data_IF_406038200570
#
_entry.id   IF_406038200570
#
_cell.length_a   1.000
_cell.length_b   1.000
_cell.length_c   1.000
_cell.angle_alpha   90.00
_cell.angle_beta   90.00
_cell.angle_gamma   90.00
#
_symmetry.space_group_name_H-M   'P 1'
#
loop_
_entity.id
_entity.type
_entity.pdbx_description
1 polymer ?
#
# COMPACT_ATOMS: atom_id res chain seq x y z
N UNK A 1 -36.86 19.92 -34.53
CA UNK A 1 -37.72 18.91 -33.50
C UNK A 1 -37.25 18.52 -32.22
N UNK A 2 -37.98 19.50 -31.26
CA UNK A 2 -37.74 18.93 -29.80
C UNK A 2 -38.06 17.72 -29.54
N UNK A 3 -36.83 16.75 -29.07
CA UNK A 3 -37.24 15.29 -29.14
C UNK A 3 -36.93 15.21 -27.32
N UNK A 4 -37.55 15.87 -26.91
CA UNK A 4 -37.37 15.77 -25.17
C UNK A 4 -38.33 14.80 -25.17
N UNK A 5 -38.35 13.63 -24.28
CA UNK A 5 -39.01 12.53 -23.92
C UNK A 5 -38.84 13.23 -22.17
N UNK A 6 -40.53 13.95 -22.49
CA UNK A 6 -40.87 14.56 -20.92
C UNK A 6 -41.55 13.12 -19.98
N UNK A 7 -41.07 12.95 -19.09
CA UNK A 7 -41.20 12.02 -18.06
C UNK A 7 -42.70 12.63 -17.16
N UNK A 8 -43.71 12.02 -16.81
CA UNK A 8 -44.50 12.55 -15.73
C UNK A 8 -43.60 12.58 -14.39
N UNK A 9 -44.21 13.68 -13.71
CA UNK A 9 -43.45 14.51 -12.69
C UNK A 9 -44.65 14.00 -11.47
N UNK A 10 -44.13 13.33 -10.40
CA UNK A 10 -44.89 12.60 -9.16
C UNK A 10 -44.00 13.27 -8.02
N UNK A 11 -44.74 13.47 -7.04
CA UNK A 11 -44.13 13.08 -5.55
C UNK A 11 -44.05 11.62 -4.91
N UNK A 12 -43.17 11.55 -4.39
CA UNK A 12 -43.56 9.94 -3.37
C UNK A 12 -44.25 9.40 -3.37
N UNK A 13 -45.26 10.36 -2.48
CA UNK A 13 -46.62 9.91 -2.02
C UNK A 13 -47.48 9.51 -3.34
N UNK A 14 -47.49 10.40 -4.71
CA UNK A 14 -47.92 10.18 -5.47
C UNK A 14 -47.87 8.81 -6.25
N UNK A 15 -46.44 8.95 -6.30
CA UNK A 15 -45.86 7.38 -7.25
C UNK A 15 -46.24 6.51 -6.47
N UNK A 16 -45.97 6.28 -4.82
CA UNK A 16 -46.37 4.97 -4.48
C UNK A 16 -47.92 5.07 -4.42
N UNK A 17 -48.90 5.72 -4.68
CA UNK A 17 -50.39 5.69 -4.97
C UNK A 17 -50.71 4.96 -6.54
N UNK A 18 -50.28 4.77 -7.41
CA UNK A 18 -49.76 4.31 -9.06
C UNK A 18 -49.98 2.97 -8.98
N UNK A 19 -50.57 2.32 -10.05
CA UNK A 19 -50.72 1.09 -9.95
C UNK A 19 -49.88 0.90 -11.28
N UNK A 20 -48.62 0.40 -10.77
CA UNK A 20 -47.44 -0.03 -11.66
C UNK A 20 -46.90 -0.59 -12.37
N UNK A 21 -46.45 -0.76 -13.19
CA UNK A 21 -46.38 -2.39 -14.30
C UNK A 21 -44.40 -1.70 -14.31
N UNK A 22 -44.00 -3.04 -14.61
CA UNK A 22 -42.43 -3.09 -14.72
C UNK A 22 -42.08 -2.47 -16.26
N UNK A 23 -41.24 -1.30 -16.10
CA UNK A 23 -41.34 -0.57 -17.04
C UNK A 23 -41.64 0.76 -17.34
N UNK A 24 -42.45 1.09 -16.47
CA UNK A 24 -43.33 2.06 -16.38
C UNK A 24 -41.90 3.40 -15.57
N UNK A 25 -42.08 4.77 -16.43
CA UNK A 25 -41.27 5.57 -16.13
C UNK A 25 -41.79 7.04 -15.66
N UNK A 26 -41.21 7.50 -14.65
CA UNK A 26 -41.58 9.12 -13.92
C UNK A 26 -40.27 9.80 -13.80
N UNK A 27 -40.67 10.88 -13.45
CA UNK A 27 -39.49 11.65 -12.43
C UNK A 27 -40.30 11.78 -11.35
N UNK A 28 -39.51 11.58 -9.99
CA UNK A 28 -39.96 11.61 -8.81
C UNK A 28 -39.50 13.19 -8.36
N UNK A 29 -40.32 13.74 -8.08
CA UNK A 29 -39.83 15.61 -7.52
C UNK A 29 -39.30 15.97 -6.43
N UNK A 30 -39.77 14.39 -4.98
CA UNK A 30 -39.08 14.56 -4.14
C UNK A 30 -37.79 14.43 -3.90
N UNK A 31 -37.51 13.23 -4.77
CA UNK A 31 -36.29 13.16 -4.33
C UNK A 31 -35.40 13.60 -5.76
N UNK A 32 -36.00 14.42 -6.23
CA UNK A 32 -35.53 15.33 -7.80
C UNK A 32 -34.76 14.19 -8.67
N UNK A 33 -35.07 13.04 -9.05
CA UNK A 33 -34.55 12.19 -9.94
C UNK A 33 -35.48 11.30 -11.05
N UNK A 34 -35.27 11.24 -11.62
CA UNK A 34 -35.94 10.17 -12.78
C UNK A 34 -36.26 8.55 -12.32
N UNK A 35 -37.12 7.86 -12.27
CA UNK A 35 -37.43 6.54 -11.77
C UNK A 35 -38.22 5.83 -12.64
N UNK A 36 -37.60 4.28 -12.51
CA UNK A 36 -38.41 3.36 -13.22
C UNK A 36 -38.86 2.32 -12.63
N UNK A 37 -39.86 1.42 -12.51
CA UNK A 37 -40.65 0.78 -11.82
C UNK A 37 -39.91 -0.68 -12.21
N UNK A 38 -39.22 -1.72 -11.34
CA UNK A 38 -38.48 -2.81 -11.70
C UNK A 38 -39.55 -4.30 -12.14
N UNK A 39 -40.92 -3.73 -11.46
CA UNK A 39 -41.62 -4.75 -11.44
C UNK A 39 -41.75 -5.11 -10.14
N UNK A 40 -41.10 -4.54 -8.99
CA UNK A 40 -41.04 -5.14 -7.52
C UNK A 40 -41.37 -3.46 -6.81
N UNK A 41 -40.41 -2.39 -7.34
CA UNK A 41 -39.78 -0.89 -6.73
C UNK A 41 -39.81 -0.26 -7.57
N UNK A 42 -39.89 0.74 -7.37
CA UNK A 42 -39.31 2.14 -7.90
C UNK A 42 -37.83 2.35 -8.27
N UNK A 43 -37.22 2.58 -8.78
CA UNK A 43 -35.75 2.40 -8.93
C UNK A 43 -34.89 3.36 -9.40
N UNK A 44 -34.02 4.18 -9.33
CA UNK A 44 -33.75 5.30 -9.47
C UNK A 44 -32.57 5.48 -10.86
N UNK A 45 -32.73 5.75 -12.32
CA UNK A 45 -32.13 5.41 -13.27
C UNK A 45 -30.40 5.92 -12.50
N UNK A 46 -30.11 6.48 -11.44
CA UNK A 46 -29.23 7.10 -11.33
C UNK A 46 -28.59 6.62 -9.71
N UNK A 47 -28.60 5.43 -9.48
CA UNK A 47 -28.12 5.16 -8.00
C UNK A 47 -26.62 4.96 -8.10
N UNK A 48 -25.51 5.20 -9.45
CA UNK A 48 -24.57 5.04 -9.77
C UNK A 48 -23.92 5.82 -8.68
N UNK A 49 -22.67 5.38 -7.84
CA UNK A 49 -21.77 6.29 -7.24
C UNK A 49 -21.36 7.39 -7.51
N UNK A 50 -20.88 8.51 -7.47
CA UNK A 50 -20.75 9.63 -7.96
C UNK A 50 -19.11 9.43 -7.48
N UNK A 51 -18.82 8.85 -6.13
CA UNK A 51 -17.51 9.08 -5.59
C UNK A 51 -16.69 8.24 -6.35
N UNK A 52 -15.55 8.70 -7.53
CA UNK A 52 -14.60 7.86 -7.43
C UNK A 52 -13.32 8.43 -6.81
N UNK A 53 -13.21 6.77 -5.78
CA UNK A 53 -11.64 6.94 -5.21
C UNK A 53 -10.28 6.64 -5.89
N UNK A 54 -9.42 7.00 -6.02
CA UNK A 54 -8.30 6.48 -6.40
C UNK A 54 -7.37 6.42 -4.78
N UNK A 55 -6.59 4.89 -4.84
CA UNK A 55 -6.42 4.36 -3.63
C UNK A 55 -4.37 3.98 -3.83
N UNK A 56 -4.20 4.04 -2.92
CA UNK A 56 -2.93 3.52 -2.73
C UNK A 56 -2.76 2.37 -1.19
N UNK A 57 -2.49 1.00 -1.38
CA UNK A 57 -2.32 0.69 -0.20
C UNK A 57 -0.69 -0.12 0.04
N UNK A 58 -0.13 0.18 0.94
CA UNK A 58 1.39 -0.34 1.25
C UNK A 58 1.09 -0.65 2.41
N UNK A 59 1.70 -2.22 2.59
CA UNK A 59 1.96 -3.40 3.63
C UNK A 59 2.89 -2.92 4.60
N UNK A 60 2.90 -2.98 5.80
CA UNK A 60 4.31 -3.18 6.26
C UNK A 60 5.16 -3.86 6.40
N UNK A 61 6.76 -3.26 6.18
CA UNK A 61 7.80 -3.44 6.09
C UNK A 61 8.11 -5.17 6.60
N UNK A 62 9.22 -5.81 6.43
CA UNK A 62 9.98 -7.03 6.80
C UNK A 62 11.06 -6.24 7.72
N UNK A 63 11.55 -7.11 8.78
CA UNK A 63 12.38 -6.75 9.50
C UNK A 63 13.93 -7.16 8.90
N UNK A 64 15.18 -6.47 8.97
CA UNK A 64 15.93 -6.88 8.68
C UNK A 64 16.73 -8.18 9.06
N UNK A 65 17.70 -8.85 8.51
CA UNK A 65 18.17 -10.35 9.53
C UNK A 65 19.00 -9.49 10.43
N UNK A 66 19.49 -10.50 11.46
CA UNK A 66 20.30 -10.46 12.59
C UNK A 66 21.90 -10.48 12.47
N UNK A 67 22.43 -11.62 12.79
CA UNK A 67 24.06 -11.85 11.96
C UNK A 67 24.27 -12.00 10.71
N UNK A 68 24.86 -11.38 10.11
CA UNK A 68 25.10 -11.17 8.75
C UNK A 68 23.92 -10.98 8.23
N UNK A 69 23.24 -10.42 8.46
CA UNK A 69 22.08 -9.84 7.84
C UNK A 69 21.91 -9.15 6.82
N UNK A 70 20.86 -10.00 5.92
CA UNK A 70 20.38 -8.64 4.67
C UNK A 70 19.22 -8.09 5.25
N UNK A 71 19.17 -6.90 4.15
CA UNK A 71 17.62 -6.18 4.26
C UNK A 71 16.94 -6.31 4.38
N UNK A 72 15.77 -6.24 5.20
CA UNK A 72 14.44 -6.32 4.96
C UNK A 72 13.74 -5.79 3.86
N UNK A 73 12.26 -6.92 3.28
CA UNK A 73 12.29 -6.43 2.24
C UNK A 73 10.83 -5.41 2.66
N UNK A 74 10.36 -4.09 1.51
CA UNK A 74 9.55 -3.69 1.59
C UNK A 74 8.18 -4.16 1.46
N UNK A 75 6.94 -3.54 2.26
CA UNK A 75 5.39 -4.04 2.06
C UNK A 75 5.34 -3.80 0.46
N UNK A 76 4.23 -4.75 0.11
CA UNK A 76 3.72 -4.50 -1.22
C UNK A 76 3.23 -3.15 -1.16
N UNK A 77 2.79 -2.94 -2.60
CA UNK A 77 2.55 -1.79 -2.86
C UNK A 77 1.52 -1.60 -4.18
N UNK A 78 0.03 -1.40 -4.12
CA UNK A 78 -0.99 -1.35 -4.65
C UNK A 78 -1.49 0.04 -4.86
N UNK A 79 -1.46 0.44 -6.27
CA UNK A 79 -1.93 1.68 -6.66
C UNK A 79 -3.48 1.66 -7.84
N UNK A 80 -4.24 2.68 -7.92
CA UNK A 80 -5.00 2.52 -8.41
C UNK A 80 -5.02 4.33 -8.73
N UNK A 81 -4.03 4.93 -8.93
CA UNK A 81 -3.68 6.63 -9.30
C UNK A 81 -3.51 6.57 -10.88
N UNK A 82 -4.03 6.56 -11.62
CA UNK A 82 -4.18 7.02 -12.90
C UNK A 82 -2.56 7.65 -13.82
N UNK A 83 -2.28 6.78 -14.64
CA UNK A 83 -0.83 6.95 -15.02
C UNK A 83 0.72 6.27 -13.99
N UNK A 84 0.01 6.08 -13.12
CA UNK A 84 1.25 5.22 -12.23
C UNK A 84 1.26 3.64 -12.26
N UNK A 85 2.14 2.81 -11.53
CA UNK A 85 2.45 1.92 -11.49
C UNK A 85 2.21 1.31 -10.08
N UNK A 86 1.57 0.19 -9.93
CA UNK A 86 2.39 -0.98 -8.98
C UNK A 86 2.86 -1.17 -8.75
N UNK A 87 3.28 -1.77 -7.56
CA UNK A 87 4.72 -2.46 -7.55
C UNK A 87 5.42 -3.54 -8.18
N UNK A 88 6.26 -4.54 -8.29
CA UNK A 88 6.75 -5.19 -9.28
C UNK A 88 6.51 -4.81 -10.50
N UNK A 89 6.64 -3.49 -11.16
CA UNK A 89 5.93 -2.55 -12.52
C UNK A 89 4.93 -3.00 -13.01
N UNK A 90 4.24 -3.37 -12.21
CA UNK A 90 2.60 -3.67 -13.13
C UNK A 90 2.14 -2.64 -13.02
N UNK A 91 0.82 -2.04 -14.02
CA UNK A 91 0.00 -0.71 -13.88
C UNK A 91 -0.82 -0.56 -12.79
N UNK A 92 -0.74 0.52 -12.69
CA UNK A 92 -2.64 0.62 -11.73
C UNK A 92 -3.71 0.04 -12.04
N UNK A 93 -4.50 -0.78 -11.08
CA UNK A 93 -5.80 -0.86 -11.35
C UNK A 93 -6.41 0.69 -11.61
N UNK A 94 -7.88 -0.19 -11.57
CA UNK A 94 -8.74 1.15 -11.54
C UNK A 94 -9.07 1.55 -10.09
N UNK A 95 -9.63 2.99 -9.93
CA UNK A 95 -10.18 3.37 -8.39
C UNK A 95 -11.40 2.62 -8.45
N UNK A 96 -11.98 2.78 -7.39
CA UNK A 96 -13.68 2.60 -6.96
C UNK A 96 -14.40 3.59 -6.84
N UNK A 97 -15.62 2.92 -7.52
CA UNK A 97 -16.82 4.32 -7.34
C UNK A 97 -17.35 3.62 -6.23
N UNK A 98 -17.65 4.50 -5.15
CA UNK A 98 -18.14 4.39 -4.02
C UNK A 98 -19.34 4.83 -4.04
N UNK A 99 -19.97 4.26 -2.84
CA UNK A 99 -21.16 5.10 -1.95
C UNK A 99 -20.99 5.98 -1.07
N UNK A 100 -21.60 6.99 -0.70
CA UNK A 100 -21.39 7.73 0.39
C UNK A 100 -21.82 7.19 1.62
N UNK A 101 -21.80 7.84 2.82
CA UNK A 101 -22.83 7.58 4.06
C UNK A 101 -21.93 5.68 4.09
N UNK A 102 -21.43 5.39 3.37
CA UNK A 102 -21.35 3.78 3.83
C UNK A 102 -19.73 3.42 4.29
N UNK A 103 -19.93 3.01 5.22
CA UNK A 103 -18.33 2.40 5.57
C UNK A 103 -17.82 1.13 5.31
N UNK A 104 -16.65 1.30 4.96
CA UNK A 104 -15.46 0.54 4.36
C UNK A 104 -14.35 0.09 5.14
N UNK A 105 -13.74 -1.53 5.51
CA UNK A 105 -13.07 -1.19 6.53
C UNK A 105 -11.56 -1.06 5.53
N UNK A 106 -10.63 -0.86 6.57
CA UNK A 106 -9.26 -0.17 6.42
C UNK A 106 -8.25 -0.95 7.63
N UNK A 107 -7.38 -1.96 6.89
CA UNK A 107 -6.52 -2.56 8.04
C UNK A 107 -5.00 -1.87 7.31
N UNK A 108 -4.29 -1.35 8.47
CA UNK A 108 -3.29 -0.81 7.92
C UNK A 108 -1.87 -1.74 8.87
N UNK A 109 -1.18 -2.66 8.61
CA UNK A 109 -0.48 -3.83 8.62
C UNK A 109 1.01 -2.90 9.35
N UNK A 110 1.22 -3.26 10.88
CA UNK A 110 2.61 -2.82 11.24
C UNK A 110 3.59 -4.02 10.51
N UNK A 111 4.93 -2.90 10.27
CA UNK A 111 6.34 -3.36 10.36
C UNK A 111 6.63 -4.27 11.25
N UNK A 112 7.42 -5.19 10.84
CA UNK A 112 8.09 -6.37 11.46
C UNK A 112 8.55 -6.22 12.70
N UNK A 113 8.91 -6.77 13.96
CA UNK A 113 9.80 -6.60 14.81
C UNK A 113 11.05 -6.57 14.82
N UNK A 114 12.09 -6.67 15.37
CA UNK A 114 13.42 -6.76 14.69
C UNK A 114 14.21 -8.67 14.74
N UNK A 115 14.59 -8.95 14.01
CA UNK A 115 15.18 -10.28 13.70
C UNK A 115 13.74 -11.53 13.55
N UNK A 116 12.68 -10.98 13.53
CA UNK A 116 11.53 -11.86 13.73
C UNK A 116 10.69 -12.27 12.37
N UNK A 117 10.16 -11.75 11.55
CA UNK A 117 9.46 -11.82 10.74
C UNK A 117 8.98 -11.11 9.43
N UNK A 118 7.87 -11.22 8.41
CA UNK A 118 7.84 -10.75 7.65
C UNK A 118 6.51 -8.99 8.12
N UNK A 119 6.61 -8.67 8.17
CA UNK A 119 5.32 -7.32 7.80
C UNK A 119 4.13 -7.85 7.81
N UNK A 120 3.52 -7.10 8.42
CA UNK A 120 1.81 -7.31 8.27
C UNK A 120 1.45 -7.19 6.80
N UNK A 121 -0.05 -7.91 6.31
CA UNK A 121 -0.95 -7.19 5.51
C UNK A 121 -1.67 -6.09 5.71
N UNK A 122 -1.37 -4.90 4.97
CA UNK A 122 -2.48 -3.72 4.60
C UNK A 122 -3.89 -4.29 3.79
N UNK A 123 -4.67 -3.83 4.45
CA UNK A 123 -6.36 -4.24 2.95
C UNK A 123 -7.54 -3.38 2.95
N UNK A 124 -7.36 -2.86 1.84
CA UNK A 124 -9.14 -1.89 1.92
C UNK A 124 -9.79 -2.78 1.20
N UNK A 125 -11.20 -2.80 2.10
CA UNK A 125 -12.43 -3.45 1.20
C UNK A 125 -13.26 -2.26 1.00
N UNK A 126 -13.01 -1.61 -0.42
CA UNK A 126 -14.38 -1.14 -1.11
C UNK A 126 -15.40 -2.28 -1.60
N UNK A 127 -15.44 -2.31 -3.07
CA UNK A 127 -16.20 -3.09 -4.27
C UNK A 127 -15.46 -4.58 -3.58
N UNK A 128 -14.49 -4.91 -4.15
CA UNK A 128 -13.85 -5.93 -3.69
C UNK A 128 -12.90 -5.74 -2.77
N UNK A 129 -12.05 -6.46 -1.89
CA UNK A 129 -11.06 -6.51 -0.92
C UNK A 129 -9.73 -6.40 -1.65
N UNK A 130 -8.66 -5.05 -1.28
CA UNK A 130 -7.51 -5.08 -2.12
C UNK A 130 -6.35 -5.27 -1.07
N UNK A 131 -5.32 -6.46 -0.86
CA UNK A 131 -4.66 -6.45 -0.09
C UNK A 131 -3.54 -6.50 -0.90
N UNK A 132 -2.68 -6.11 0.16
CA UNK A 132 -1.41 -5.33 -0.18
C UNK A 132 -0.07 -6.69 0.83
N UNK A 133 0.47 -7.21 0.52
CA UNK A 133 1.52 -8.48 1.31
C UNK A 133 2.34 -7.95 1.97
N UNK A 134 2.37 -8.10 3.77
CA UNK A 134 3.49 -7.26 3.84
C UNK A 134 5.22 -7.85 3.59
N UNK A 135 6.30 -6.80 3.68
CA UNK A 135 7.74 -7.61 3.59
C UNK A 135 7.70 -8.66 3.87
N UNK A 136 8.88 -9.20 3.27
CA UNK A 136 10.17 -10.37 3.46
C UNK A 136 10.90 -9.65 4.68
N UNK A 137 11.52 -11.00 5.65
CA UNK A 137 12.51 -10.50 6.70
C UNK A 137 13.62 -11.02 5.38
N UNK A 138 14.45 -10.42 6.25
CA UNK A 138 15.97 -10.44 5.45
C UNK A 138 16.71 -11.79 6.07
N UNK A 139 17.64 -12.37 5.05
CA UNK A 139 18.23 -13.64 5.85
C UNK A 139 19.05 -13.49 6.94
N UNK A 140 19.47 -14.19 7.66
CA UNK A 140 20.55 -14.71 9.21
C UNK A 140 21.84 -15.20 8.09
N UNK A 141 22.80 -15.14 9.13
CA UNK A 141 24.08 -16.12 9.25
C UNK A 141 23.77 -17.70 9.79
N UNK A 142 23.88 -18.93 8.92
CA UNK A 142 23.84 -20.17 9.08
C UNK A 142 22.20 -20.77 9.50
N UNK A 143 21.19 -19.91 10.10
CA UNK A 143 20.28 -20.33 10.07
C UNK A 143 18.67 -20.17 9.60
N UNK A 144 18.55 -18.71 8.59
CA UNK A 144 17.28 -18.34 7.92
C UNK A 144 17.39 -17.64 6.72
N UNK A 145 17.22 -18.49 5.63
CA UNK A 145 17.28 -18.20 4.22
C UNK A 145 16.19 -16.78 4.28
N UNK A 146 16.05 -16.08 3.59
CA UNK A 146 15.19 -14.55 3.40
C UNK A 146 14.09 -15.26 3.35
N UNK A 147 13.09 -14.27 3.52
CA UNK A 147 11.24 -14.36 3.47
C UNK A 147 11.12 -13.70 1.74
N UNK A 148 10.19 -14.97 1.19
CA UNK A 148 8.85 -13.65 0.77
C UNK A 148 8.60 -13.13 1.01
N UNK A 149 7.58 -11.93 0.52
CA UNK A 149 6.94 -10.93 0.71
C UNK A 149 6.71 -10.22 -0.38
N UNK A 150 5.38 -9.14 -0.09
CA UNK A 150 5.80 -8.38 -1.12
C UNK A 150 6.62 -7.70 -1.51
N UNK A 151 7.52 -7.48 -1.31
CA UNK A 151 8.91 -7.17 -1.98
C UNK A 151 9.82 -8.54 -1.15
N UNK A 152 10.71 -9.54 -1.62
CA UNK A 152 11.48 -9.80 -0.81
C UNK A 152 12.49 -9.81 0.06
N UNK A 153 13.33 -9.95 0.77
CA UNK A 153 14.05 -9.76 2.05
C UNK A 153 15.54 -10.59 1.02
N UNK A 154 16.43 -9.47 1.98
CA UNK A 154 17.70 -9.49 1.13
C UNK A 154 18.61 -10.82 1.59
N UNK A 155 19.17 -11.52 0.62
CA UNK A 155 20.47 -12.36 1.49
C UNK A 155 21.28 -11.98 2.30
N UNK A 156 21.42 -13.32 3.49
CA UNK A 156 22.45 -13.35 4.75
C UNK A 156 23.50 -14.49 4.19
N UNK A 157 24.07 -14.39 4.93
CA UNK A 157 25.44 -15.14 5.17
C UNK A 157 26.19 -14.92 3.25
N UNK A 158 27.29 -15.93 3.56
CA UNK A 158 27.95 -15.96 2.21
C UNK A 158 27.03 -16.99 1.04
N UNK A 159 26.84 -15.80 0.06
CA UNK A 159 26.30 -16.49 -1.14
C UNK A 159 24.88 -16.83 -1.05
N UNK A 160 24.08 -16.28 0.64
CA UNK A 160 22.24 -16.63 0.37
C UNK A 160 22.00 -15.72 -0.82
N UNK A 161 21.04 -16.42 -1.56
CA UNK A 161 20.05 -15.38 -2.46
C UNK A 161 18.69 -14.93 -1.55
N UNK A 162 18.70 -13.67 -2.28
CA UNK A 162 17.78 -12.68 -1.76
C UNK A 162 16.33 -13.79 -2.15
N UNK A 163 15.43 -13.17 -1.41
CA UNK A 163 13.92 -13.73 -1.98
C UNK A 163 12.73 -13.07 -3.01
N UNK A 164 12.54 -14.01 -3.38
CA UNK A 164 11.50 -13.07 -4.52
C UNK A 164 10.08 -12.67 -3.45
N UNK A 165 9.93 -11.55 -4.57
CA UNK A 165 8.52 -11.10 -4.08
C UNK A 165 7.34 -11.62 -4.50
N UNK A 166 5.92 -11.95 -3.60
CA UNK A 166 5.21 -13.21 -3.76
C UNK A 166 4.39 -12.77 -3.27
N UNK A 167 2.76 -11.78 -3.30
CA UNK A 167 2.50 -12.52 -5.01
C UNK A 167 3.39 -11.30 -5.83
N UNK A 168 3.81 -11.65 -7.14
CA UNK A 168 4.30 -10.86 -8.20
C UNK A 168 3.31 -9.67 -8.48
N UNK A 169 3.74 -8.63 -8.84
CA UNK A 169 2.79 -7.41 -9.17
C UNK A 169 2.38 -6.59 -7.55
N UNK A 170 3.64 -6.53 -6.76
CA UNK A 170 3.88 -6.22 -5.36
C UNK A 170 4.66 -5.18 -4.84
N UNK A 171 5.99 -5.80 -5.89
CA UNK A 171 7.09 -5.31 -5.29
C UNK A 171 8.24 -6.36 -5.72
N UNK A 172 9.80 -6.25 -5.73
CA UNK A 172 10.60 -6.51 -5.94
C UNK A 172 11.77 -7.73 -5.40
N UNK A 173 12.07 -8.62 -6.02
CA UNK A 173 13.31 -9.46 -5.35
C UNK A 173 14.16 -8.78 -4.23
N UNK A 174 14.71 -9.55 -3.16
CA UNK A 174 15.95 -8.94 -2.64
C UNK A 174 17.13 -8.89 -2.97
N UNK A 175 18.47 -8.66 -2.85
CA UNK A 175 19.60 -8.61 -3.33
C UNK A 175 20.23 -9.90 -2.24
N UNK A 176 21.19 -10.52 -3.64
CA UNK A 176 21.88 -11.77 -2.97
C UNK A 176 23.07 -11.33 -1.90
N UNK A 177 23.67 -11.86 -1.36
CA UNK A 177 24.79 -11.67 -0.68
C UNK A 177 26.17 -12.10 -1.37
N UNK A 178 27.00 -11.34 -0.53
CA UNK A 178 28.57 -12.02 -1.11
C UNK A 178 29.21 -12.48 -0.30
N UNK A 179 30.63 -13.33 -1.03
CA UNK A 179 31.28 -14.15 0.10
C UNK A 179 32.04 -13.56 1.04
N UNK A 180 32.29 -12.12 1.06
CA UNK A 180 33.02 -11.44 1.92
C UNK A 180 32.42 -10.53 3.10
N UNK A 181 30.92 -11.83 3.18
CA UNK A 181 30.40 -11.28 4.36
C UNK A 181 29.66 -10.03 4.42
N UNK A 182 29.12 -9.64 2.49
CA UNK A 182 28.20 -8.85 2.73
C UNK A 182 27.34 -8.81 2.13
N UNK A 183 25.86 -8.38 2.90
CA UNK A 183 24.81 -9.35 2.83
C UNK A 183 23.97 -7.84 1.91
N UNK A 184 22.88 -8.79 0.70
CA UNK A 184 21.99 -8.42 0.29
C UNK A 184 21.52 -7.39 0.97
N UNK A 185 20.89 -6.23 0.29
CA UNK A 185 19.73 -5.27 -0.04
C UNK A 185 18.16 -5.85 0.18
N UNK A 186 17.04 -5.33 0.97
CA UNK A 186 15.87 -5.56 0.49
C UNK A 186 15.01 -5.35 -0.66
N UNK A 187 14.41 -5.83 -1.35
CA UNK A 187 13.51 -5.73 -2.34
C UNK A 187 12.94 -4.38 -1.97
N UNK A 188 12.66 -3.39 -2.91
CA UNK A 188 11.65 -2.53 -3.05
C UNK A 188 10.37 -2.65 -3.48
N UNK A 189 9.24 -2.12 -3.69
CA UNK A 189 8.26 -1.97 -5.06
C UNK A 189 8.64 -1.46 -6.30
N UNK A 190 9.66 -0.45 -6.18
CA UNK A 190 9.78 -0.22 -7.36
C UNK A 190 11.34 -0.62 -8.23
N UNK A 191 12.43 -1.42 -7.31
CA UNK A 191 13.34 -2.10 -7.44
C UNK A 191 13.93 -2.75 -7.25
N UNK A 192 14.70 -3.59 -7.19
CA UNK A 192 15.42 -5.02 -6.43
C UNK A 192 15.93 -4.47 -5.67
N UNK A 193 16.38 -5.44 -4.79
CA UNK A 193 17.33 -5.07 -3.63
C UNK A 193 18.93 -5.40 -4.20
N UNK A 194 19.55 -4.98 -3.69
CA UNK A 194 21.19 -4.80 -4.41
C UNK A 194 22.06 -5.69 -4.05
N UNK A 195 22.50 -6.54 -4.92
CA UNK A 195 23.59 -7.95 -4.28
C UNK A 195 24.80 -6.90 -3.60
N UNK A 196 25.46 -7.92 -1.92
CA UNK A 196 26.23 -6.96 -1.30
C UNK A 196 27.80 -7.31 -2.06
N UNK A 197 28.33 -6.07 -2.25
CA UNK A 197 29.64 -5.83 -2.37
C UNK A 197 30.52 -4.78 -1.44
N UNK A 198 29.40 -3.97 -0.49
CA UNK A 198 30.18 -3.56 0.83
C UNK A 198 28.57 -3.28 1.49
N UNK A 199 28.09 -4.17 1.17
CA UNK A 199 26.41 -4.07 2.51
C UNK A 199 25.95 -3.53 1.25
N UNK A 200 24.33 -4.44 0.44
CA UNK A 200 23.70 -4.28 -0.31
C UNK A 200 22.82 -3.00 -0.27
N UNK A 201 22.39 -2.36 -1.15
CA UNK A 201 21.59 -0.82 -0.74
C UNK A 201 20.02 -1.82 -1.49
N UNK A 202 19.26 -0.99 -0.44
CA UNK A 202 17.89 -1.67 -0.92
C UNK A 202 17.34 -0.99 -1.67
N UNK A 203 16.61 -1.92 -2.39
CA UNK A 203 16.11 -1.44 -3.80
C UNK A 203 14.58 -0.05 -3.66
N UNK A 204 14.71 0.62 -4.29
CA UNK A 204 13.81 1.85 -4.42
C UNK A 204 12.22 1.72 -4.22
N UNK A 205 11.79 1.90 -3.64
CA UNK A 205 10.12 1.94 -3.95
C UNK A 205 9.75 2.70 -4.79
N UNK A 206 7.93 2.78 -4.49
CA UNK A 206 7.15 3.07 -6.23
C UNK A 206 7.33 5.05 -5.53
N UNK A 207 7.11 5.90 -6.97
CA UNK A 207 7.08 7.36 -7.02
C UNK A 207 5.68 7.45 -7.03
N UNK A 208 5.11 7.85 -6.38
CA UNK A 208 3.71 8.24 -6.46
C UNK A 208 3.32 10.39 -6.59
N UNK A 209 2.51 10.49 -7.07
CA UNK A 209 1.74 12.39 -7.12
C UNK A 209 0.57 12.16 -5.94
N UNK A 210 0.00 10.98 -5.35
CA UNK A 210 -1.12 10.88 -5.44
C UNK A 210 -1.46 12.04 -3.83
N UNK A 211 -0.38 12.74 -3.46
CA UNK A 211 -0.69 13.95 -2.29
C UNK A 211 -0.60 15.32 -2.75
N UNK A 212 -0.63 15.31 -4.26
CA UNK A 212 -0.20 16.33 -5.32
C UNK A 212 1.74 16.69 -5.38
N UNK A 213 2.09 15.89 -4.47
CA UNK A 213 3.58 16.29 -4.54
C UNK A 213 4.07 14.74 -4.55
N UNK A 214 5.98 14.85 -5.79
CA UNK A 214 6.07 13.47 -5.93
C UNK A 214 6.42 12.82 -4.52
N UNK A 215 6.51 11.61 -4.52
CA UNK A 215 6.89 11.01 -3.00
C UNK A 215 6.75 9.55 -3.09
N UNK A 216 7.75 8.89 -2.78
CA UNK A 216 8.59 7.43 -2.79
C UNK A 216 7.76 6.75 -1.28
N UNK A 217 7.37 5.43 -1.90
CA UNK A 217 6.78 4.66 -0.69
C UNK A 217 7.57 3.20 -0.60
N UNK A 218 7.43 2.68 0.03
CA UNK A 218 7.91 1.06 -0.28
C UNK A 218 9.72 0.94 -0.23
N UNK A 219 10.50 1.50 0.48
CA UNK A 219 11.69 1.24 -0.12
C UNK A 219 11.83 -0.01 1.29
N UNK A 220 13.17 -0.80 -0.20
CA UNK A 220 13.52 -2.22 0.57
C UNK A 220 14.81 -0.88 1.78
N UNK A 221 14.51 -2.92 2.92
CA UNK A 221 16.00 -1.93 3.70
C UNK A 221 17.82 -2.33 2.99
N UNK A 222 18.74 -1.68 3.73
CA UNK A 222 19.96 -1.92 3.16
C UNK A 222 20.72 -3.44 3.99
N UNK A 223 21.13 -4.11 3.66
CA UNK A 223 21.79 -5.41 3.72
C UNK A 223 23.21 -4.78 4.82
N UNK A 224 23.32 -5.60 6.18
CA UNK A 224 24.86 -5.48 6.97
C UNK A 224 25.99 -5.26 5.93
N UNK A 225 26.96 -4.85 6.32
CA UNK A 225 28.53 -4.38 5.61
C UNK A 225 29.02 -5.67 6.73
N UNK A 226 30.71 -6.34 6.45
CA UNK A 226 31.39 -7.18 6.77
C UNK A 226 32.30 -6.20 7.84
N UNK A 227 33.06 -6.89 8.38
CA UNK A 227 33.63 -6.01 9.75
C UNK A 227 34.47 -4.70 9.18
N UNK A 228 35.24 -4.39 8.11
CA UNK A 228 35.52 -3.03 7.68
C UNK A 228 34.61 -2.45 6.58
N UNK A 229 33.64 -3.03 6.15
CA UNK A 229 33.18 -2.96 5.02
C UNK A 229 31.81 -1.82 4.97
N UNK A 230 31.50 -1.12 4.54
CA UNK A 230 30.09 -0.35 4.15
C UNK A 230 28.84 -1.18 4.41
N UNK A 231 28.49 -0.62 5.22
CA UNK A 231 26.75 -0.94 5.04
C UNK A 231 25.91 -0.70 4.21
N UNK A 232 24.84 -1.06 3.81
CA UNK A 232 24.17 -0.85 2.33
C UNK A 232 22.85 0.10 3.23
N UNK A 233 22.68 1.06 2.04
CA UNK A 233 21.93 2.48 2.54
C UNK A 233 20.50 1.73 2.30
N UNK A 234 19.38 2.35 2.80
CA UNK A 234 18.17 1.71 2.62
C UNK A 234 17.83 2.62 1.36
N UNK A 235 16.54 2.01 0.30
CA UNK A 235 15.81 2.37 -0.66
C UNK A 235 14.98 3.61 0.05
N UNK A 236 15.16 4.56 -0.75
CA UNK A 236 14.29 5.53 -0.76
C UNK A 236 12.86 5.31 -1.51
N UNK A 237 11.75 5.68 0.19
CA UNK A 237 10.67 5.45 0.50
C UNK A 237 10.43 4.62 1.73
N UNK A 238 11.54 5.05 2.71
CA UNK A 238 11.68 4.76 4.01
C UNK A 238 12.01 3.07 4.17
N UNK A 239 12.99 2.83 3.21
CA UNK A 239 13.84 1.86 3.59
C UNK A 239 15.31 2.12 4.77
N UNK A 240 15.54 1.52 6.15
CA UNK A 240 16.11 1.42 6.81
C UNK A 240 17.49 1.07 6.24
N UNK A 241 18.63 1.70 6.73
CA UNK A 241 20.34 1.50 6.28
C UNK A 241 20.80 0.16 7.36
N UNK A 242 21.54 -0.44 7.00
CA UNK A 242 22.40 -1.85 7.14
C UNK A 242 23.24 -1.40 8.39
N UNK A 243 23.38 -2.27 9.12
CA UNK A 243 24.66 -1.64 10.29
C UNK A 243 26.07 -2.36 9.89
N UNK A 244 26.98 -1.44 10.38
CA UNK A 244 28.93 -1.85 9.69
C UNK A 244 29.13 -1.37 11.12
N UNK A 245 30.61 -1.63 11.05
CA UNK A 245 31.53 -1.10 12.55
C UNK A 245 31.13 0.30 13.62
N UNK A 246 30.93 1.21 12.42
CA UNK A 246 30.84 2.92 12.54
C UNK A 246 29.36 3.21 12.66
N UNK A 247 28.12 2.38 12.04
CA UNK A 247 27.08 3.09 11.94
C UNK A 247 26.11 1.65 12.77
N UNK A 248 24.84 2.08 13.16
CA UNK A 248 24.03 1.26 13.48
C UNK A 248 23.09 1.13 12.70
N UNK A 249 22.29 -0.29 12.71
CA UNK A 249 21.42 -0.49 11.69
C UNK A 249 19.96 0.18 12.10
N UNK A 250 19.31 1.02 10.79
CA UNK A 250 18.06 1.66 10.94
C UNK A 250 17.05 1.40 10.76
N UNK A 251 15.71 1.62 11.56
CA UNK A 251 14.38 0.96 11.55
C UNK A 251 14.14 1.58 9.70
N UNK A 252 13.13 0.53 9.12
CA UNK A 252 11.91 1.50 7.96
C UNK A 252 11.25 2.27 8.97
N UNK A 253 11.02 3.44 8.13
CA UNK A 253 10.46 4.76 8.07
C UNK A 253 8.66 4.11 8.49
N UNK A 254 8.28 4.80 9.51
CA UNK A 254 7.09 4.29 9.77
C UNK A 254 5.77 5.00 8.86
N UNK A 255 4.79 4.71 8.67
CA UNK A 255 3.69 5.05 7.58
C UNK A 255 4.22 4.91 6.16
N UNK A 256 5.34 4.63 5.80
CA UNK A 256 5.91 4.25 4.33
C UNK A 256 6.01 2.83 4.15
N UNK A 257 5.61 1.65 4.10
CA UNK A 257 6.15 -0.02 4.23
C UNK A 257 7.67 -0.19 3.74
N UNK A 258 8.50 0.43 4.61
CA UNK A 258 9.94 0.53 3.96
C UNK A 258 10.60 -0.85 5.56
N UNK A 259 11.48 -1.33 4.37
CA UNK A 259 12.24 -2.67 4.97
C UNK A 259 13.12 -2.00 6.37
N UNK A 260 13.51 -2.75 7.33
CA UNK A 260 14.31 -2.74 8.13
C UNK A 260 15.95 -2.82 7.31
N UNK A 261 16.72 -2.29 7.99
CA UNK A 261 18.25 -2.79 8.15
C UNK A 261 18.65 -3.62 8.90
N UNK A 262 19.42 -4.75 7.85
CA UNK A 262 20.36 -5.83 8.46
C UNK A 262 21.40 -5.51 9.72
N UNK A 263 21.58 -6.33 9.92
CA UNK A 263 22.89 -6.75 11.24
C UNK A 263 24.30 -6.79 10.03
N UNK A 264 25.32 -6.36 11.11
CA UNK A 264 26.56 -6.56 10.68
C UNK A 264 27.21 -7.60 11.08
N UNK A 265 28.30 -8.72 10.26
CA UNK A 265 28.36 -9.72 10.30
C UNK A 265 29.37 -9.74 11.55
N UNK A 266 29.72 -10.49 12.82
CA UNK A 266 30.31 -10.67 14.31
C UNK A 266 30.25 -9.19 14.76
N UNK A 267 30.42 -10.14 16.30
CA UNK A 267 30.58 -8.74 17.33
C UNK A 267 28.96 -8.94 17.70
N UNK A 268 27.99 -7.38 18.02
CA UNK A 268 27.06 -7.48 18.32
C UNK A 268 26.15 -7.12 17.43
N UNK A 269 25.90 -7.80 16.73
CA UNK A 269 24.53 -7.60 15.34
C UNK A 269 23.27 -7.66 15.72
N UNK A 270 22.96 -6.17 15.06
CA UNK A 270 21.55 -5.63 15.84
C UNK A 270 20.87 -5.22 14.19
N UNK A 271 19.37 -5.89 13.98
CA UNK A 271 18.83 -6.05 13.11
C UNK A 271 17.51 -4.84 13.66
N UNK A 272 16.86 -4.37 12.54
CA UNK A 272 16.10 -3.60 12.84
C UNK A 272 14.75 -4.08 12.15
N UNK A 273 13.59 -3.04 12.90
CA UNK A 273 12.03 -3.35 12.53
C UNK A 273 11.96 -2.92 11.17
N UNK A 274 10.54 -3.84 10.53
CA UNK A 274 10.17 -2.75 9.22
C UNK A 274 9.24 -1.41 9.46
N UNK A 275 8.92 -0.36 8.51
CA UNK A 275 8.25 0.60 8.86
C UNK A 275 6.50 -0.08 8.67
N UNK A 276 5.96 0.76 9.53
CA UNK A 276 4.32 0.10 9.07
C UNK A 276 3.84 0.74 7.80
N UNK A 277 3.06 -0.19 7.20
CA UNK A 277 1.73 0.36 5.97
C UNK A 277 1.28 1.54 6.33
N UNK A 278 0.23 1.88 5.15
CA UNK A 278 -0.53 3.05 5.16
C UNK A 278 -0.80 2.62 4.04
N UNK A 279 -2.44 3.78 3.84
CA UNK A 279 -3.19 3.63 2.39
C UNK A 279 -3.61 5.27 2.53
N UNK A 280 -3.67 5.71 1.51
CA UNK A 280 -3.58 6.50 0.76
C UNK A 280 -5.29 6.81 -0.06
N UNK A 281 -6.16 7.56 0.12
CA UNK A 281 -7.16 7.91 -0.88
C UNK A 281 -6.85 9.33 -1.95
N UNK A 282 -6.75 9.45 -2.55
CA UNK A 282 -7.61 10.81 -3.63
C UNK A 282 -9.18 10.54 -4.18
N UNK A 283 -9.78 11.74 -3.82
CA UNK A 283 -11.25 11.87 -4.21
C UNK A 283 -11.63 13.61 -4.49
N UNK A 284 -12.71 13.68 -4.79
CA UNK A 284 -12.92 14.81 -5.71
C UNK A 284 -13.09 15.84 -4.22
N UNK A 285 -13.06 17.31 -3.93
CA UNK A 285 -12.65 17.76 -2.83
C UNK A 285 -14.02 18.45 -2.32
N UNK A 286 -15.17 17.82 -3.18
CA UNK A 286 -16.45 18.19 -2.63
C UNK A 286 -16.79 17.35 -1.54
N UNK A 287 -16.06 16.18 -1.26
CA UNK A 287 -16.53 15.34 -0.43
C UNK A 287 -15.41 15.33 0.70
N UNK A 288 -15.89 15.06 2.01
CA UNK A 288 -15.26 14.75 3.27
C UNK A 288 -14.92 13.52 3.57
N UNK A 289 -13.52 12.56 4.40
CA UNK A 289 -13.50 11.59 4.83
C UNK A 289 -13.73 11.81 6.58
N UNK A 290 -14.43 10.76 6.98
CA UNK A 290 -14.36 10.26 8.40
C UNK A 290 -13.91 9.10 8.93
N UNK A 291 -12.83 8.66 9.44
CA UNK A 291 -12.21 7.73 10.08
C UNK A 291 -13.15 7.41 11.54
N UNK A 292 -13.55 5.63 11.66
CA UNK A 292 -13.83 5.56 12.42
C UNK A 292 -13.88 4.23 12.76
N UNK A 293 -13.82 3.17 14.44
CA UNK A 293 -13.28 2.43 14.49
C UNK A 293 -11.86 2.13 14.75
N UNK A 294 -11.21 3.53 15.26
CA UNK A 294 -10.01 3.10 14.99
C UNK A 294 -9.23 3.96 14.38
N UNK A 295 -9.49 3.87 13.08
CA UNK A 295 -9.15 4.26 11.63
C UNK A 295 -8.85 5.91 12.09
N UNK A 296 -7.52 6.33 11.91
CA UNK A 296 -6.67 7.27 12.02
C UNK A 296 -6.83 8.06 10.53
N UNK A 297 -7.58 8.61 9.82
CA UNK A 297 -7.85 9.59 8.47
C UNK A 297 -7.36 11.02 8.76
N UNK A 298 -6.08 11.61 7.78
CA UNK A 298 -5.90 12.69 7.80
C UNK A 298 -6.20 12.91 6.80
N UNK A 299 -6.78 14.11 6.22
CA UNK A 299 -7.44 14.64 5.33
C UNK A 299 -6.97 16.05 4.29
N UNK A 300 -6.56 15.89 3.26
CA UNK A 300 -5.79 17.52 2.81
C UNK A 300 -6.68 18.22 1.84
N UNK A 301 -6.38 19.05 1.20
CA UNK A 301 -7.16 19.92 0.30
C UNK A 301 -5.86 19.75 -0.54
N UNK A 302 -5.83 19.09 -1.92
CA UNK A 302 -4.58 19.38 -3.06
C UNK A 302 -4.49 20.63 -3.59
N UNK A 303 -5.39 21.36 -3.54
CA UNK A 303 -6.25 22.25 -4.77
C UNK A 303 -5.87 22.35 -6.15
N UNK A 304 -6.29 20.99 -6.75
CA UNK A 304 -6.17 20.83 -7.91
C UNK A 304 -7.86 20.16 -7.74
N UNK A 305 -9.04 20.60 -7.24
CA UNK A 305 -10.03 19.96 -7.38
C UNK A 305 -10.19 18.75 -6.87
N UNK A 306 -9.19 18.00 -6.08
CA UNK A 306 -8.98 17.08 -5.08
C UNK A 306 -8.18 16.89 -3.69
N UNK A 307 -9.05 16.18 -2.87
CA UNK A 307 -8.46 15.76 -1.46
C UNK A 307 -7.20 14.69 -1.78
N UNK A 308 -6.19 14.83 -0.35
CA UNK A 308 -6.31 13.44 -0.30
C UNK A 308 -6.23 13.06 0.71
N UNK A 309 -6.64 11.64 1.19
CA UNK A 309 -6.48 11.09 2.83
C UNK A 309 -5.55 10.34 3.22
N UNK A 310 -4.49 10.57 4.50
CA UNK A 310 -3.71 9.28 5.16
C UNK A 310 -4.11 8.82 5.63
N UNK A 311 -4.26 7.60 6.02
CA UNK A 311 -4.79 6.51 7.15
C UNK A 311 -3.56 5.51 7.27
N UNK A 312 -3.43 5.65 9.13
CA UNK A 312 -2.24 5.01 9.50
C UNK A 312 -2.76 3.79 10.45
N UNK A 313 -4.17 3.65 10.82
CA UNK A 313 -4.68 2.87 11.77
C UNK A 313 -5.67 2.07 11.35
N UNK A 314 -6.13 0.48 11.45
CA UNK A 314 -6.93 0.09 11.18
C UNK A 314 -8.33 0.58 11.90
N UNK A 315 -9.49 0.35 11.25
CA UNK A 315 -10.60 0.43 11.13
C UNK A 315 -11.90 1.15 9.81
N UNK A 316 -12.34 1.75 9.77
CA UNK A 316 -13.64 1.87 8.79
C UNK A 316 -13.14 3.42 8.51
N UNK A 317 -13.41 3.52 7.35
CA UNK A 317 -13.93 5.27 6.74
C UNK A 317 -14.73 5.00 5.57
N UNK A 318 -15.60 5.92 5.68
CA UNK A 318 -16.88 6.84 5.28
C UNK A 318 -16.73 7.99 4.39
N UNK A 319 -17.31 8.84 3.42
CA UNK A 319 -17.13 9.81 2.85
C UNK A 319 -18.67 10.33 3.07
N UNK A 320 -18.84 11.63 3.00
CA UNK A 320 -19.95 11.96 3.18
C UNK A 320 -19.86 13.77 1.95
#
# INVERSE_FOLDING_TARGET
IDNALGLKSYTTTQRDALTSVAGDMIYNTSDSKPQFYNGSAWTNFQDTPELLVEYIVVAGGGSGGGDAGGGGGAGGYLSSVSGESSGGGTSAALGFWLNTSTAYSVTVGSGAAPSSSRGNNSAFSGITTITSTGGGRGGYYNANAPSTGGSGGGGGNQNGSGAAASPAGQGFAGGRADMDWNQGGGGGAGAAGVRGNAGGTGGIGVQTSITGTAMYLAGGGGGGGGNAQSAGDGGLGGGGQGQNASQSAVAGTINTGGGGGGGKALGSPVSQSGGSGVIYFKYPDNYTITGAGGATATETNRGDGYKYAKVTTSGTVSWA
#
